data_IF_887731617928
#
_entry.id   IF_887731617928
#
_cell.length_a   1.000
_cell.length_b   1.000
_cell.length_c   1.000
_cell.angle_alpha   90.00
_cell.angle_beta   90.00
_cell.angle_gamma   90.00
#
_symmetry.space_group_name_H-M   'P 1'
#
loop_
_entity.id
_entity.type
_entity.pdbx_description
1 polymer ?
#
# COMPACT_ATOMS: atom_id res chain seq x y z
N UNK A 1 5.38 -30.50 -6.74
CA UNK A 1 4.52 -29.51 -6.10
C UNK A 1 4.67 -28.70 -5.63
N UNK A 2 4.36 -26.94 -5.44
CA UNK A 2 4.95 -25.88 -4.95
C UNK A 2 3.79 -25.67 -3.88
N UNK A 3 3.05 -26.59 -3.62
CA UNK A 3 2.15 -27.15 -2.15
C UNK A 3 2.94 -26.11 -0.69
N UNK A 4 4.44 -26.28 -0.82
CA UNK A 4 5.33 -25.52 0.60
C UNK A 4 4.96 -24.76 0.85
N UNK A 5 5.09 -23.69 -0.72
CA UNK A 5 4.92 -22.23 -0.83
C UNK A 5 3.87 -21.50 -0.30
N UNK A 6 2.88 -22.10 -0.27
CA UNK A 6 1.60 -21.63 0.86
C UNK A 6 1.43 -21.57 2.11
N UNK A 7 2.55 -23.14 2.85
CA UNK A 7 2.30 -23.25 4.24
C UNK A 7 2.44 -21.71 5.22
N UNK A 8 1.21 -21.89 5.55
CA UNK A 8 0.87 -20.40 6.38
C UNK A 8 1.33 -20.58 7.76
N UNK A 9 2.35 -19.53 8.31
CA UNK A 9 2.32 -19.33 10.10
C UNK A 9 1.04 -19.53 10.56
N UNK A 10 1.21 -18.98 12.15
CA UNK A 10 -0.16 -18.86 12.71
C UNK A 10 -0.96 -17.73 12.36
N UNK A 11 -0.12 -16.60 11.79
CA UNK A 11 -0.53 -15.73 11.25
C UNK A 11 -1.18 -15.58 9.31
N UNK A 12 -1.14 -16.95 9.15
CA UNK A 12 -1.42 -17.28 7.54
C UNK A 12 -0.71 -16.58 6.84
N UNK A 13 0.52 -16.22 7.29
CA UNK A 13 1.82 -15.55 6.32
C UNK A 13 2.14 -17.16 5.75
N UNK A 14 2.47 -16.29 4.01
CA UNK A 14 3.41 -17.52 3.23
C UNK A 14 4.61 -16.87 3.08
N UNK A 15 5.40 -17.45 2.28
CA UNK A 15 6.60 -16.98 1.61
C UNK A 15 6.78 -15.46 1.19
N UNK A 16 5.96 -15.45 0.45
CA UNK A 16 5.62 -13.99 -0.10
C UNK A 16 5.63 -12.77 0.92
N UNK A 17 4.70 -13.15 1.85
CA UNK A 17 4.43 -12.22 2.84
C UNK A 17 6.24 -11.93 3.61
N UNK A 18 7.00 -12.84 4.27
CA UNK A 18 8.60 -12.67 4.35
C UNK A 18 8.97 -12.40 3.46
N UNK A 19 8.96 -12.48 2.32
CA UNK A 19 10.07 -11.79 1.08
C UNK A 19 9.33 -10.23 1.49
N UNK A 20 8.09 -10.01 1.51
CA UNK A 20 8.06 -8.30 1.58
C UNK A 20 8.31 -7.61 2.79
N UNK A 21 8.45 -8.19 3.87
CA UNK A 21 9.25 -7.15 4.73
C UNK A 21 11.10 -6.87 4.65
N UNK A 22 11.44 -7.71 3.75
CA UNK A 22 12.87 -7.14 3.45
C UNK A 22 12.97 -5.56 2.33
N UNK A 23 11.66 -5.59 1.90
CA UNK A 23 11.65 -4.35 0.75
C UNK A 23 11.66 -4.76 -0.68
N UNK A 24 12.74 -5.98 -0.60
CA UNK A 24 13.08 -6.21 -1.95
C UNK A 24 12.16 -7.01 -2.48
N UNK A 25 12.03 -6.72 -3.96
CA UNK A 25 11.31 -7.26 -4.91
C UNK A 25 11.97 -8.77 -5.78
N UNK A 26 13.02 -9.29 -5.25
CA UNK A 26 13.86 -10.33 -5.93
C UNK A 26 13.13 -11.73 -5.36
N UNK A 27 12.65 -12.02 -3.96
CA UNK A 27 12.64 -13.10 -4.16
C UNK A 27 10.83 -13.55 -4.54
N UNK A 28 10.34 -12.09 -4.27
CA UNK A 28 8.86 -12.19 -4.95
C UNK A 28 8.75 -12.00 -6.81
N UNK A 29 9.73 -11.65 -7.47
CA UNK A 29 9.87 -12.11 -8.57
C UNK A 29 10.25 -13.46 -9.08
N UNK A 30 11.18 -13.89 -8.12
CA UNK A 30 11.19 -15.58 -7.71
C UNK A 30 10.08 -16.44 -7.85
N UNK A 31 9.01 -15.89 -6.59
CA UNK A 31 7.99 -16.50 -7.05
C UNK A 31 7.23 -16.44 -7.82
N UNK A 32 6.97 -15.06 -8.44
CA UNK A 32 6.43 -15.07 -9.79
C UNK A 32 6.82 -15.86 -11.04
N UNK A 33 8.36 -16.18 -11.02
CA UNK A 33 8.36 -16.72 -12.60
C UNK A 33 7.73 -18.50 -12.34
N UNK A 34 7.01 -18.71 -11.46
CA UNK A 34 6.91 -20.29 -11.60
C UNK A 34 4.98 -20.20 -11.75
N UNK A 35 5.49 -20.91 -13.56
CA UNK A 35 3.94 -20.84 -14.20
C UNK A 35 2.89 -20.91 -14.30
N UNK A 36 2.40 -22.05 -13.13
CA UNK A 36 1.19 -21.61 -13.01
C UNK A 36 0.21 -21.43 -11.37
N UNK A 37 1.29 -20.76 -10.60
CA UNK A 37 0.59 -20.91 -9.31
C UNK A 37 1.00 -19.80 -8.58
N UNK A 38 2.25 -18.87 -9.26
CA UNK A 38 3.13 -18.28 -8.54
C UNK A 38 2.63 -16.52 -8.47
N UNK A 39 1.50 -16.55 -9.73
CA UNK A 39 0.80 -15.23 -9.54
C UNK A 39 -0.01 -15.47 -8.38
N UNK A 40 -0.93 -16.71 -8.05
CA UNK A 40 -1.98 -16.70 -7.05
C UNK A 40 -1.63 -16.85 -5.35
N UNK A 41 -0.33 -16.88 -5.74
CA UNK A 41 0.57 -17.06 -4.41
C UNK A 41 0.42 -15.93 -3.69
N UNK A 42 1.17 -15.04 -4.45
CA UNK A 42 1.41 -13.32 -4.31
C UNK A 42 -0.13 -12.65 -3.80
N UNK A 43 -1.53 -13.49 -4.38
CA UNK A 43 -2.94 -13.05 -4.09
C UNK A 43 -3.04 -13.44 -2.51
N UNK A 44 -3.08 -14.22 -2.19
CA UNK A 44 -3.05 -14.64 -0.90
C UNK A 44 -3.27 -14.00 0.36
N UNK A 45 -4.24 -13.66 1.10
CA UNK A 45 -3.61 -12.60 2.48
C UNK A 45 -3.77 -13.92 3.45
N UNK A 46 -3.02 -12.87 4.19
CA UNK A 46 -2.58 -13.41 5.72
C UNK A 46 -4.23 -13.49 6.88
N UNK A 47 -4.01 -14.34 7.65
CA UNK A 47 -5.16 -14.40 8.38
C UNK A 47 -5.71 -13.09 8.97
N UNK A 48 -5.48 -12.04 9.13
CA UNK A 48 -5.97 -10.45 9.35
C UNK A 48 -5.94 -10.07 7.82
N UNK A 49 -6.39 -10.55 6.93
CA UNK A 49 -6.64 -9.99 5.60
C UNK A 49 -5.15 -9.20 4.90
N UNK A 50 -4.21 -9.10 5.54
CA UNK A 50 -3.41 -8.18 5.02
C UNK A 50 -2.46 -9.03 3.53
N UNK A 51 -2.08 -8.22 2.77
CA UNK A 51 -1.52 -8.80 1.60
C UNK A 51 -0.38 -8.65 1.47
N UNK A 52 0.56 -9.35 0.57
CA UNK A 52 2.07 -8.47 0.52
C UNK A 52 2.35 -6.95 0.32
N UNK A 53 1.76 -6.28 -0.19
CA UNK A 53 1.26 -4.82 -0.54
C UNK A 53 1.50 -4.27 0.53
N UNK A 54 0.36 -4.86 1.47
CA UNK A 54 -0.03 -4.05 2.87
C UNK A 54 1.52 -4.21 3.99
N UNK A 55 1.96 -5.38 3.58
CA UNK A 55 3.62 -5.73 4.48
C UNK A 55 4.15 -4.93 3.59
N UNK A 56 4.71 -4.69 2.37
CA UNK A 56 5.38 -3.73 2.00
C UNK A 56 5.45 -2.17 2.00
N UNK A 57 3.99 -2.06 2.23
CA UNK A 57 3.96 -0.25 2.67
C UNK A 57 4.09 -0.54 4.54
N UNK A 58 4.01 -0.83 5.19
CA UNK A 58 4.61 -0.84 7.11
C UNK A 58 5.86 -0.77 7.04
N UNK A 59 6.98 -1.86 5.73
CA UNK A 59 8.12 -2.11 6.41
C UNK A 59 9.15 -1.22 5.04
N UNK A 60 8.42 -0.26 4.59
CA UNK A 60 8.73 0.54 4.12
C UNK A 60 9.58 0.06 2.23
N UNK A 61 9.15 -0.62 2.00
CA UNK A 61 9.12 -1.67 0.68
C UNK A 61 8.43 -0.74 -0.59
N UNK A 62 8.89 0.54 -0.92
CA UNK A 62 8.73 1.49 -2.09
C UNK A 62 8.98 0.79 -3.38
N UNK A 63 9.84 -0.34 -3.68
CA UNK A 63 10.35 -1.05 -4.74
C UNK A 63 9.56 -2.12 -4.95
N UNK A 64 8.82 -3.12 -3.68
CA UNK A 64 8.11 -3.94 -4.19
C UNK A 64 6.86 -3.33 -4.44
N UNK A 65 5.95 -2.49 -3.96
CA UNK A 65 5.42 -1.44 -4.39
C UNK A 65 5.16 -1.14 -5.72
N UNK A 66 6.15 -0.69 -5.95
CA UNK A 66 6.60 -0.17 -7.68
C UNK A 66 6.42 -1.71 -8.95
N UNK A 67 7.08 -2.73 -7.82
CA UNK A 67 6.96 -4.00 -8.86
C UNK A 67 5.55 -4.66 -8.87
N UNK A 68 5.14 -4.59 -7.87
CA UNK A 68 3.49 -4.68 -7.72
C UNK A 68 2.45 -4.28 -8.90
N UNK A 69 3.17 -3.07 -8.82
CA UNK A 69 2.38 -1.84 -9.78
C UNK A 69 2.45 -1.99 -11.25
N UNK A 70 3.99 -2.94 -11.25
CA UNK A 70 4.31 -2.74 -12.73
C UNK A 70 3.95 -4.33 -13.27
N UNK A 71 3.18 -5.10 -12.57
CA UNK A 71 2.87 -6.47 -12.32
C UNK A 71 1.32 -6.26 -12.87
N UNK A 72 0.55 -6.73 -14.11
CA UNK A 72 -0.33 -6.43 -14.25
C UNK A 72 -1.29 -6.97 -13.59
N UNK A 73 -1.39 -8.62 -13.02
CA UNK A 73 -2.32 -9.19 -12.49
C UNK A 73 -1.71 -9.06 -11.11
N UNK A 74 -1.08 -8.52 -10.91
CA UNK A 74 -0.99 -8.12 -9.30
C UNK A 74 -1.12 -6.77 -8.73
N UNK A 75 -1.14 -5.87 -9.81
CA UNK A 75 -1.10 -4.40 -9.14
C UNK A 75 -3.17 -3.68 -9.21
N UNK A 76 -3.52 -3.88 -9.95
CA UNK A 76 -5.27 -4.04 -9.11
C UNK A 76 -5.77 -4.65 -8.05
N UNK A 77 -4.96 -6.24 -8.32
CA UNK A 77 -5.84 -7.16 -6.85
C UNK A 77 -5.23 -6.89 -5.79
N UNK A 78 -3.72 -6.32 -5.59
CA UNK A 78 -3.18 -6.24 -4.54
C UNK A 78 -3.31 -4.57 -3.80
N UNK A 79 -3.07 -3.03 -4.64
CA UNK A 79 -2.91 -2.11 -4.34
C UNK A 79 -4.27 -1.76 -3.76
N UNK A 80 -5.50 -2.08 -4.46
CA UNK A 80 -6.46 -1.22 -3.99
C UNK A 80 -7.39 -2.29 -3.01
N UNK A 81 -6.56 -3.41 -2.43
CA UNK A 81 -7.40 -3.84 -1.32
C UNK A 81 -7.31 -3.70 -0.08
N UNK A 82 -8.41 -3.43 0.94
CA UNK A 82 -8.30 -3.20 1.74
C UNK A 82 -8.09 -4.72 3.20
N UNK A 83 -7.25 -4.72 3.95
CA UNK A 83 -7.74 -5.81 4.84
C UNK A 83 -8.99 -5.37 5.53
N UNK A 84 -9.87 -6.42 6.08
CA UNK A 84 -10.47 -6.68 6.90
C UNK A 84 -11.31 -5.27 7.46
N UNK A 85 -10.32 -4.88 8.03
CA UNK A 85 -10.75 -3.75 8.99
C UNK A 85 -10.68 -2.54 8.13
N UNK A 86 -10.93 -2.47 6.86
CA UNK A 86 -10.74 -1.69 5.77
C UNK A 86 -9.56 -0.55 5.99
N UNK A 87 -8.70 -1.02 6.54
CA UNK A 87 -7.28 -0.86 6.46
C UNK A 87 -6.37 -1.17 5.09
N UNK A 88 -6.14 -0.02 4.43
CA UNK A 88 -5.47 0.21 2.86
C UNK A 88 -4.11 0.51 3.42
N UNK A 89 -3.02 0.20 2.00
CA UNK A 89 -1.43 0.24 2.25
C UNK A 89 -1.44 1.78 2.69
N UNK A 90 -2.06 2.86 2.39
CA UNK A 90 -1.64 4.00 2.97
C UNK A 90 -1.74 4.10 4.29
N UNK A 91 -2.91 3.56 5.07
CA UNK A 91 -3.17 3.34 6.65
C UNK A 91 -1.42 3.04 6.87
N UNK A 92 -1.13 1.83 6.56
CA UNK A 92 0.32 1.14 7.19
C UNK A 92 1.55 1.93 6.72
N UNK A 93 1.47 2.54 5.26
CA UNK A 93 2.53 3.54 4.99
C UNK A 93 2.46 4.49 6.43
N UNK A 94 1.28 5.14 6.38
CA UNK A 94 0.92 6.62 7.34
C UNK A 94 1.36 5.86 8.90
N UNK A 95 1.06 4.47 9.34
CA UNK A 95 1.23 4.29 10.51
C UNK A 95 2.45 4.16 11.21
N UNK A 96 3.61 4.33 10.05
CA UNK A 96 5.39 4.15 10.34
C UNK A 96 5.57 5.38 9.88
N UNK A 97 5.03 6.47 9.21
CA UNK A 97 5.78 7.77 9.21
C UNK A 97 6.25 7.41 7.57
N UNK A 98 5.87 6.35 6.92
CA UNK A 98 6.41 6.10 5.55
C UNK A 98 6.02 7.16 4.69
N UNK A 99 6.37 8.39 4.24
CA UNK A 99 6.01 9.05 3.63
C UNK A 99 6.60 8.91 2.13
N UNK A 100 7.18 8.17 1.83
CA UNK A 100 7.83 8.11 0.72
C UNK A 100 7.10 7.21 0.02
N UNK A 101 6.55 6.43 0.68
CA UNK A 101 5.20 5.51 0.25
C UNK A 101 4.31 6.01 -0.15
N UNK A 102 3.67 7.13 0.74
CA UNK A 102 2.44 7.66 0.57
C UNK A 102 2.90 8.78 -0.66
N UNK A 103 4.08 9.42 -0.63
CA UNK A 103 4.26 10.11 -2.04
C UNK A 103 3.86 8.77 -3.40
N UNK A 104 4.53 8.09 -3.36
CA UNK A 104 4.36 7.28 -4.21
C UNK A 104 3.07 6.79 -4.31
N UNK A 105 2.26 6.07 -3.17
CA UNK A 105 0.84 6.07 -4.06
C UNK A 105 -0.19 7.33 -4.43
N UNK A 106 0.49 8.54 -3.99
CA UNK A 106 -0.20 9.96 -4.43
C UNK A 106 -0.20 10.12 -6.21
N UNK A 107 1.26 9.64 -6.40
CA UNK A 107 1.76 9.79 -7.52
C UNK A 107 1.26 8.75 -8.52
N UNK A 108 0.44 7.58 -8.44
CA UNK A 108 -0.16 6.40 -9.02
C UNK A 108 -1.39 6.76 -9.37
N UNK A 109 -1.40 6.88 -11.01
CA UNK A 109 -2.75 7.07 -11.45
C UNK A 109 -4.46 6.66 -11.07
N UNK A 110 -4.08 5.10 -11.11
CA UNK A 110 -4.80 4.18 -10.97
C UNK A 110 -5.03 4.09 -9.09
N UNK A 111 -4.36 4.56 -8.30
CA UNK A 111 -4.51 4.47 -6.91
C UNK A 111 -5.31 5.52 -6.46
N UNK A 112 -4.19 6.69 -6.69
CA UNK A 112 -4.30 8.20 -6.39
C UNK A 112 -4.70 8.59 -4.84
N UNK A 113 -5.04 9.66 -5.33
CA UNK A 113 -5.53 9.96 -3.66
C UNK A 113 -6.71 9.45 -3.01
N UNK A 114 -7.32 8.76 -4.01
CA UNK A 114 -8.77 8.15 -2.88
C UNK A 114 -8.35 7.44 -2.46
N UNK A 115 -7.10 7.04 -2.06
CA UNK A 115 -6.60 5.93 -1.07
C UNK A 115 -5.97 6.64 0.08
N UNK A 116 -5.09 8.15 -0.10
CA UNK A 116 -5.01 8.63 0.88
C UNK A 116 -5.96 9.44 1.51
N UNK A 117 -7.32 9.43 1.28
CA UNK A 117 -8.78 9.92 2.12
C UNK A 117 -9.50 8.72 2.14
N UNK A 118 -8.92 7.59 2.19
CA UNK A 118 -9.79 6.62 2.29
C UNK A 118 -10.11 6.57 4.14
N UNK A 119 -10.83 5.94 4.97
CA UNK A 119 -11.08 5.72 6.01
C UNK A 119 -11.76 4.01 6.20
N UNK A 120 -10.78 3.70 7.74
CA UNK A 120 -10.80 2.73 8.01
C UNK A 120 -12.36 2.28 8.79
N UNK A 121 -12.33 1.21 8.88
CA UNK A 121 -14.27 0.75 10.20
C UNK A 121 -14.43 1.63 10.83
N UNK A 122 -13.69 1.83 11.24
CA UNK A 122 -13.78 2.82 12.53
C UNK A 122 -13.94 4.04 11.92
N UNK A 123 -14.15 4.78 10.75
CA UNK A 123 -14.44 6.45 10.56
C UNK A 123 -12.76 6.44 10.86
N UNK A 124 -11.48 6.03 10.63
CA UNK A 124 -9.85 6.97 11.10
C UNK A 124 -9.50 7.29 9.53
N UNK A 125 -9.31 8.04 9.33
CA UNK A 125 -8.14 8.28 8.16
C UNK A 125 -6.94 7.96 8.49
N UNK A 126 -5.89 8.11 7.21
CA UNK A 126 -4.51 8.24 7.41
C UNK A 126 -3.99 8.95 8.76
N UNK A 127 -4.34 10.02 8.87
CA UNK A 127 -4.15 11.40 9.38
C UNK A 127 -4.39 10.60 11.03
N UNK A 128 -5.44 10.19 10.91
CA UNK A 128 -5.95 9.95 12.37
C UNK A 128 -4.76 8.46 13.02
N UNK A 129 -5.01 7.74 12.07
CA UNK A 129 -3.54 6.50 12.37
C UNK A 129 -2.35 6.96 12.64
N UNK A 130 -1.70 7.80 11.66
CA UNK A 130 -0.90 8.94 12.48
C UNK A 130 -0.46 9.15 13.30
N UNK A 131 -1.51 10.12 13.52
CA UNK A 131 -1.29 10.52 15.05
C UNK A 131 -1.44 9.38 15.87
N UNK A 132 -2.19 8.71 16.54
CA UNK A 132 -2.12 7.39 17.40
C UNK A 132 -0.96 6.93 17.23
N UNK A 133 0.16 6.89 15.87
CA UNK A 133 1.08 6.49 15.85
C UNK A 133 2.44 7.51 16.57
N UNK A 134 2.34 8.13 16.40
CA UNK A 134 3.06 9.42 16.86
C UNK A 134 3.97 9.82 15.27
N UNK A 135 3.01 10.08 14.67
CA UNK A 135 4.10 9.68 13.05
C UNK A 135 3.72 11.45 12.50
N UNK A 136 4.45 12.78 13.06
CA UNK A 136 4.08 13.69 12.97
C UNK A 136 4.95 14.29 10.79
N UNK A 137 5.78 13.23 10.85
CA UNK A 137 6.11 13.33 9.09
C UNK A 137 5.27 13.50 8.18
N UNK A 138 4.19 12.29 8.63
CA UNK A 138 2.65 12.34 7.87
C UNK A 138 1.61 13.56 8.01
N UNK A 139 1.68 14.14 9.13
CA UNK A 139 0.87 16.03 9.05
C UNK A 139 1.64 16.45 7.97
N UNK A 140 2.82 17.06 8.36
CA UNK A 140 3.78 17.84 7.29
C UNK A 140 3.45 17.66 6.01
N UNK A 141 3.62 16.47 5.70
CA UNK A 141 3.20 15.89 4.12
C UNK A 141 1.93 15.76 3.75
N UNK A 142 1.03 15.94 4.63
CA UNK A 142 -0.74 16.03 4.51
C UNK A 142 -1.07 17.26 3.86
N UNK A 143 -0.28 18.32 5.15
CA UNK A 143 -1.08 19.49 5.08
C UNK A 143 0.18 20.03 4.19
N UNK A 144 0.84 19.55 3.24
CA UNK A 144 1.80 19.98 2.05
C UNK A 144 1.22 19.52 0.60
N UNK A 145 0.44 18.64 0.49
CA UNK A 145 -0.37 17.96 -0.35
C UNK A 145 -1.88 18.83 -0.11
N UNK A 146 -2.44 18.76 1.21
CA UNK A 146 -3.68 19.75 1.10
C UNK A 146 -3.44 21.06 0.43
N UNK A 147 -2.58 21.48 0.89
CA UNK A 147 -2.27 23.12 0.42
C UNK A 147 -1.93 23.22 -1.15
N UNK A 148 -1.42 22.63 -1.79
CA UNK A 148 -0.76 22.36 -3.01
C UNK A 148 -2.07 22.26 -3.48
N UNK A 149 -3.46 20.98 -3.07
CA UNK A 149 -4.74 20.91 -3.58
C UNK A 149 -5.44 22.47 -3.73
N UNK A 150 -5.11 22.94 -2.53
CA UNK A 150 -6.34 24.27 -2.60
C UNK A 150 -6.12 25.35 -3.70
N UNK A 151 -5.04 25.64 -3.85
CA UNK A 151 -3.90 26.42 -4.52
C UNK A 151 -4.25 26.13 -5.75
N UNK A 152 -4.09 24.65 -6.49
CA UNK A 152 -4.59 24.51 -7.85
C UNK A 152 -5.96 24.84 -8.37
N UNK A 153 -7.06 24.34 -7.31
CA UNK A 153 -8.61 24.53 -7.72
C UNK A 153 -8.54 26.16 -7.63
N UNK A 154 -7.84 26.95 -6.79
CA UNK A 154 -7.99 28.21 -7.25
C UNK A 154 -7.74 29.10 -8.37
N UNK A 155 -6.00 28.38 -9.00
CA UNK A 155 -5.34 28.75 -9.94
C UNK A 155 -6.57 28.47 -11.46
N UNK A 156 -7.15 27.56 -11.49
CA UNK A 156 -7.78 27.16 -12.63
C UNK A 156 -9.34 28.29 -12.41
N UNK A 157 -9.37 28.90 -11.71
CA UNK A 157 -10.28 30.25 -11.73
C UNK A 157 -9.98 31.24 -12.60
N UNK A 158 -9.94 31.16 -13.37
CA UNK A 158 -9.36 32.55 -14.63
C UNK A 158 -10.44 33.77 -14.13
N UNK A 159 -10.02 35.12 -13.78
CA UNK A 159 -11.02 36.19 -13.67
C UNK A 159 -11.98 36.41 -15.05
N UNK A 160 -13.19 36.59 -14.78
CA UNK A 160 -14.33 35.98 -15.74
C UNK A 160 -13.69 37.92 -16.08
N UNK A 161 -13.52 37.96 -18.01
CA UNK A 161 -13.95 39.56 -18.74
C UNK A 161 -15.18 39.76 -18.52
#
# INVERSE_FOLDING_TARGET
GTAFLAVGCRLGWTIAHAASVSGSPGVLRWIHSFTELGADLLKLPASNGDTIAHVAAYHNGGDVLEWIANTPELGAALLKKSQRDGRTIAHYAAARGHTDVLRWIEGQSVLGRRLVFSSDCNGRSILDVAFAQGQPRVWNWATHVISTFTAQCIGDAEPAD
#
